data_IF_589497602966
#
_entry.id   IF_589497602966
#
_cell.length_a   1.000
_cell.length_b   1.000
_cell.length_c   1.000
_cell.angle_alpha   90.00
_cell.angle_beta   90.00
_cell.angle_gamma   90.00
#
_symmetry.space_group_name_H-M   'P 1'
#
loop_
_entity.id
_entity.type
_entity.pdbx_description
1 polymer ?
#
# COMPACT_ATOMS: atom_id res chain seq x y z
N UNK A 1 12.04 -3.82 -15.15
CA UNK A 1 11.30 -3.36 -14.61
C UNK A 1 10.08 -2.78 -15.47
N UNK A 2 11.02 -1.11 -15.73
CA UNK A 2 10.35 0.17 -16.47
C UNK A 2 9.57 -0.95 -17.56
N UNK A 3 10.46 -1.63 -18.62
CA UNK A 3 9.84 -1.93 -19.83
C UNK A 3 8.61 -3.07 -20.05
N UNK A 4 8.86 -4.02 -18.86
CA UNK A 4 7.69 -4.79 -18.26
C UNK A 4 6.15 -4.10 -18.09
N UNK A 5 6.29 -2.84 -17.35
CA UNK A 5 5.36 -2.15 -17.29
C UNK A 5 4.74 -1.51 -18.31
N UNK A 6 5.66 -0.81 -19.37
CA UNK A 6 5.73 -0.15 -20.07
C UNK A 6 4.60 -1.24 -21.71
N UNK A 7 5.00 -2.18 -21.25
CA UNK A 7 4.18 -3.23 -22.00
C UNK A 7 3.41 -3.90 -21.63
N UNK A 8 2.60 -3.76 -20.02
CA UNK A 8 1.44 -4.14 -19.59
C UNK A 8 0.12 -3.26 -19.89
N UNK A 9 0.70 -1.80 -19.82
CA UNK A 9 -0.13 -0.51 -20.07
C UNK A 9 -1.02 -0.68 -20.54
N UNK A 10 -0.87 -1.17 -22.44
CA UNK A 10 -1.68 -1.41 -23.22
C UNK A 10 -2.82 -2.43 -22.92
N UNK A 11 -2.54 -2.98 -22.09
CA UNK A 11 -3.39 -4.36 -21.51
C UNK A 11 -4.41 -4.05 -20.45
N UNK A 12 -4.38 -2.91 -19.80
CA UNK A 12 -5.14 -2.47 -18.90
C UNK A 12 -6.54 -2.48 -19.17
N UNK A 13 -6.88 -3.23 -18.11
CA UNK A 13 -8.79 -3.27 -18.92
C UNK A 13 -9.58 -1.82 -17.94
N UNK A 14 -8.96 -1.66 -17.08
CA UNK A 14 -9.36 -0.52 -16.55
C UNK A 14 -8.37 0.54 -16.89
N UNK A 15 -9.02 1.50 -17.11
CA UNK A 15 -8.86 3.40 -17.88
C UNK A 15 -8.43 4.12 -16.62
N UNK A 16 -8.78 4.02 -15.62
CA UNK A 16 -8.17 5.35 -14.60
C UNK A 16 -6.53 4.35 -14.07
N UNK A 17 -6.63 3.02 -14.26
CA UNK A 17 -5.38 1.97 -13.86
C UNK A 17 -4.23 2.30 -14.72
N UNK A 18 -4.95 2.76 -16.27
CA UNK A 18 -4.01 2.88 -17.45
C UNK A 18 -3.37 4.39 -17.24
N UNK A 19 -4.49 5.46 -17.07
CA UNK A 19 -4.14 6.98 -16.85
C UNK A 19 -3.00 6.55 -16.01
N UNK A 20 -3.00 6.17 -14.41
CA UNK A 20 -2.15 6.21 -13.36
C UNK A 20 -1.06 5.79 -13.62
N UNK A 21 -0.96 4.43 -14.74
CA UNK A 21 0.37 3.89 -15.27
C UNK A 21 0.43 4.60 -16.03
N UNK A 22 0.61 5.42 -16.19
CA UNK A 22 1.11 6.76 -17.38
C UNK A 22 2.14 7.42 -16.56
N UNK A 23 1.64 8.03 -15.48
CA UNK A 23 1.99 8.54 -15.00
C UNK A 23 3.58 8.49 -14.14
N UNK A 24 3.59 6.85 -13.87
CA UNK A 24 5.02 6.21 -13.32
C UNK A 24 6.67 7.13 -13.35
N UNK A 25 6.92 7.48 -13.09
CA UNK A 25 9.01 8.02 -13.04
C UNK A 25 9.27 7.28 -12.26
N UNK A 26 10.29 7.01 -12.72
CA UNK A 26 11.60 5.85 -12.11
C UNK A 26 12.79 6.81 -12.06
N UNK A 27 12.54 6.69 -10.32
CA UNK A 27 13.38 7.59 -9.66
C UNK A 27 14.59 6.81 -8.98
N UNK A 28 16.04 7.48 -9.09
CA UNK A 28 17.16 6.90 -8.82
C UNK A 28 17.44 7.08 -7.25
N UNK A 29 16.87 6.38 -6.26
CA UNK A 29 16.99 6.80 -4.97
C UNK A 29 18.40 6.25 -4.19
N UNK A 30 18.86 7.48 -3.53
CA UNK A 30 19.76 7.58 -2.98
C UNK A 30 19.80 6.41 -1.58
N UNK A 31 21.22 5.73 -1.29
CA UNK A 31 21.42 5.13 -0.12
C UNK A 31 21.09 3.92 0.36
N UNK A 32 20.40 3.36 -1.04
CA UNK A 32 19.57 1.99 -1.02
C UNK A 32 20.92 1.19 -1.36
N UNK A 33 22.06 1.36 -1.92
CA UNK A 33 23.32 0.35 -2.28
C UNK A 33 23.06 -0.10 -3.55
N UNK A 34 21.84 0.17 -4.18
CA UNK A 34 21.50 -0.66 -5.69
C UNK A 34 21.34 0.21 -6.47
N UNK A 35 21.86 -0.09 -7.37
CA UNK A 35 21.74 0.72 -8.95
C UNK A 35 20.67 0.35 -9.51
N UNK A 36 19.44 0.97 -9.08
CA UNK A 36 18.50 0.55 -10.29
C UNK A 36 17.27 2.06 -10.12
N UNK A 37 16.27 2.01 -10.30
CA UNK A 37 15.58 2.54 -10.09
C UNK A 37 14.25 2.18 -10.13
N UNK A 38 13.55 3.08 -8.78
CA UNK A 38 12.29 2.63 -8.29
C UNK A 38 10.57 3.10 -8.86
N UNK A 39 9.91 2.56 -9.35
CA UNK A 39 8.61 3.00 -10.10
C UNK A 39 7.71 4.01 -8.30
N UNK A 40 7.28 5.35 -8.98
CA UNK A 40 6.78 6.48 -8.05
C UNK A 40 5.62 6.72 -9.30
N UNK A 41 4.52 6.79 -9.28
CA UNK A 41 3.69 7.41 -9.89
C UNK A 41 3.01 8.90 -9.17
N UNK A 42 3.71 9.79 -9.97
CA UNK A 42 3.29 11.27 -9.54
C UNK A 42 2.20 11.61 -10.29
N UNK A 43 1.26 12.25 -9.62
CA UNK A 43 0.08 13.44 -10.34
C UNK A 43 -0.26 13.91 -9.44
N UNK A 44 -1.07 15.15 -9.66
CA UNK A 44 -1.35 16.40 -9.55
C UNK A 44 -0.80 17.49 -8.69
N UNK A 45 -1.18 18.72 -8.27
CA UNK A 45 -0.07 19.55 -7.85
C UNK A 45 -1.12 19.89 -6.26
N UNK A 46 0.17 20.33 -5.76
CA UNK A 46 -0.31 21.13 -4.44
C UNK A 46 0.61 20.23 -2.98
N UNK A 47 0.38 20.53 -1.75
CA UNK A 47 1.04 20.40 -1.01
C UNK A 47 1.27 18.25 -0.79
N UNK A 48 2.51 17.74 -0.58
CA UNK A 48 2.86 16.46 -0.97
C UNK A 48 2.14 15.45 -0.22
N UNK A 49 1.60 14.67 -0.91
CA UNK A 49 0.92 12.97 -0.16
C UNK A 49 1.10 11.59 -0.31
N UNK A 50 1.81 11.16 0.30
CA UNK A 50 2.45 9.60 -0.08
C UNK A 50 1.08 9.05 -0.10
N UNK A 51 1.24 7.74 -0.64
CA UNK A 51 0.26 6.73 -0.65
C UNK A 51 0.82 5.49 -0.85
N UNK A 52 0.82 4.41 0.61
CA UNK A 52 1.70 3.74 0.25
C UNK A 52 0.08 2.29 0.55
N UNK A 53 0.27 1.48 -0.50
CA UNK A 53 -0.45 0.12 -0.79
C UNK A 53 -0.27 -1.01 0.20
N UNK A 54 -1.28 -1.65 0.52
CA UNK A 54 -1.58 -3.31 0.99
C UNK A 54 -0.05 -3.98 0.70
N UNK A 55 -0.44 -5.20 1.50
CA UNK A 55 0.34 -6.20 1.52
C UNK A 55 0.32 -6.83 -0.26
N UNK A 56 1.13 -7.75 -1.04
CA UNK A 56 1.38 -8.07 -2.25
C UNK A 56 0.43 -7.16 -3.39
N UNK A 57 0.54 -6.14 -2.94
CA UNK A 57 0.00 -5.33 -3.76
C UNK A 57 0.97 -3.91 -4.63
N UNK A 58 0.48 -3.27 -5.47
CA UNK A 58 1.04 -1.81 -6.15
C UNK A 58 0.38 -0.23 -5.96
N UNK A 59 1.39 0.07 -7.08
CA UNK A 59 0.46 1.67 -6.81
C UNK A 59 -0.86 2.04 -7.27
N UNK A 60 -0.98 0.72 -8.27
CA UNK A 60 -2.50 0.79 -9.10
C UNK A 60 -3.70 0.23 -7.99
N UNK A 61 -3.62 0.24 -6.85
CA UNK A 61 -4.66 -0.06 -5.88
C UNK A 61 -5.39 1.05 -5.79
N UNK A 62 -4.53 2.06 -5.85
CA UNK A 62 -5.33 4.02 -5.19
C UNK A 62 -5.99 4.37 -6.92
N UNK A 63 -5.91 3.61 -7.55
CA UNK A 63 -5.97 4.19 -8.67
C UNK A 63 -7.53 4.88 -9.08
N UNK A 64 -8.58 4.40 -8.27
CA UNK A 64 -9.83 4.88 -7.71
C UNK A 64 -9.80 6.03 -6.84
N UNK A 65 -8.71 6.20 -6.08
CA UNK A 65 -8.83 7.41 -5.21
C UNK A 65 -7.63 8.59 -5.83
N UNK A 66 -6.90 8.35 -6.70
CA UNK A 66 -5.83 9.11 -6.96
C UNK A 66 -6.78 10.18 -8.00
N UNK A 67 -7.37 10.22 -8.83
CA UNK A 67 -7.88 11.18 -9.66
C UNK A 67 -9.03 12.02 -8.90
N UNK A 68 -9.38 11.95 -7.91
CA UNK A 68 -10.27 12.58 -6.98
C UNK A 68 -9.54 13.54 -5.84
N UNK A 69 -8.41 13.57 -5.76
CA UNK A 69 -7.27 14.42 -4.97
C UNK A 69 -6.34 15.31 -5.82
N UNK A 70 -6.19 15.29 -7.26
CA UNK A 70 -4.58 15.63 -7.90
C UNK A 70 -5.30 17.15 -8.06
N UNK A 71 -6.19 17.87 -7.54
CA UNK A 71 -6.79 19.35 -7.50
C UNK A 71 -5.89 20.15 -6.68
N UNK A 72 -5.79 18.85 -5.12
CA UNK A 72 -5.66 19.88 -3.74
C UNK A 72 -4.52 18.88 -3.14
N UNK A 73 -3.69 18.10 -4.05
CA UNK A 73 -2.57 17.31 -3.87
C UNK A 73 -1.70 16.84 -4.96
N UNK A 74 -0.22 17.07 -4.72
CA UNK A 74 0.86 16.18 -5.31
C UNK A 74 1.00 14.97 -4.85
N UNK A 75 0.51 13.92 -5.70
CA UNK A 75 0.34 12.73 -5.19
C UNK A 75 1.67 11.68 -5.29
N UNK A 76 2.46 11.12 -4.54
CA UNK A 76 3.19 10.26 -4.67
C UNK A 76 3.20 8.84 -4.24
N UNK A 77 2.84 7.69 -5.30
CA UNK A 77 1.96 6.70 -4.99
C UNK A 77 3.19 5.41 -5.81
N UNK A 78 4.69 5.40 -4.18
CA UNK A 78 5.54 4.74 -4.68
C UNK A 78 5.11 3.01 -4.96
N UNK A 79 5.05 2.07 -5.63
CA UNK A 79 5.56 0.73 -4.97
C UNK A 79 6.62 0.59 -4.26
N UNK A 80 6.02 -0.32 -3.08
CA UNK A 80 6.77 -0.58 -1.72
C UNK A 80 7.85 -1.81 -1.59
N UNK A 81 9.02 -1.43 -1.42
CA UNK A 81 10.22 -2.40 -1.99
C UNK A 81 9.97 -3.58 -1.80
N UNK A 82 10.31 -4.48 -2.68
CA UNK A 82 9.79 -5.97 -2.99
C UNK A 82 8.05 -6.39 -3.28
N UNK A 83 7.63 -5.26 -3.34
CA UNK A 83 6.36 -5.50 -4.10
C UNK A 83 6.20 -4.52 -5.50
N UNK A 84 4.90 -4.93 -6.05
CA UNK A 84 4.43 -4.08 -6.99
C UNK A 84 5.49 -4.26 -8.39
N UNK A 85 5.48 -3.06 -9.18
CA UNK A 85 6.97 -3.12 -10.14
C UNK A 85 8.11 -2.85 -9.62
N UNK A 86 8.43 -2.63 -7.97
CA UNK A 86 9.59 -2.26 -7.41
C UNK A 86 10.67 -3.40 -8.12
N UNK A 87 12.10 -3.21 -8.36
CA UNK A 87 12.85 -4.32 -8.49
C UNK A 87 12.88 -4.75 -7.16
N UNK A 88 13.61 -6.10 -7.75
CA UNK A 88 13.61 -7.21 -6.83
C UNK A 88 14.92 -8.05 -6.95
N UNK A 89 16.14 -7.21 -6.78
CA UNK A 89 17.71 -7.78 -6.53
C UNK A 89 17.70 -9.14 -5.79
N UNK A 90 18.57 -9.84 -6.07
CA UNK A 90 18.20 -11.12 -5.63
C UNK A 90 19.33 -11.33 -4.25
N UNK A 91 20.18 -10.66 -3.71
CA UNK A 91 20.69 -10.57 -2.82
C UNK A 91 20.35 -9.61 -1.42
N UNK A 92 19.17 -8.54 -2.06
CA UNK A 92 18.32 -7.63 -1.16
C UNK A 92 17.66 -8.37 0.16
N UNK A 93 17.48 -7.88 1.11
CA UNK A 93 16.99 -8.50 2.09
C UNK A 93 15.58 -7.86 1.79
N UNK A 94 14.49 -8.93 2.05
CA UNK A 94 12.89 -8.44 2.05
C UNK A 94 12.19 -8.43 3.12
N UNK A 95 11.53 -7.51 3.88
CA UNK A 95 11.29 -7.34 5.09
C UNK A 95 10.94 -5.76 5.57
N UNK A 96 10.46 -5.51 6.70
CA UNK A 96 9.61 -4.55 7.15
C UNK A 96 11.01 -2.89 7.38
N UNK A 97 12.08 -3.77 7.64
CA UNK A 97 12.68 -2.77 7.52
C UNK A 97 13.81 -1.62 6.24
N UNK A 98 13.59 -2.95 5.12
CA UNK A 98 13.64 -2.79 4.07
C UNK A 98 13.18 -2.01 3.34
N UNK A 99 11.52 -1.93 3.39
CA UNK A 99 10.72 -1.08 3.32
C UNK A 99 11.02 0.21 3.78
N UNK A 100 11.32 0.60 4.74
CA UNK A 100 11.14 1.61 5.97
C UNK A 100 12.87 2.82 4.78
N UNK A 101 13.37 1.90 4.82
CA UNK A 101 14.88 2.09 4.40
C UNK A 101 14.73 2.88 2.82
N UNK A 102 14.10 2.29 2.19
CA UNK A 102 13.26 2.48 0.13
C UNK A 102 12.36 3.88 1.15
N UNK A 103 11.26 3.61 1.90
CA UNK A 103 11.02 4.80 2.35
C UNK A 103 11.20 6.28 2.53
N UNK A 104 12.38 6.05 3.34
CA UNK A 104 13.41 6.73 4.09
C UNK A 104 14.61 7.51 2.84
N UNK A 105 14.30 6.94 1.85
CA UNK A 105 15.47 7.38 0.60
C UNK A 105 13.96 7.88 -0.60
N UNK A 106 13.01 7.30 -0.37
CA UNK A 106 12.13 8.12 -1.36
C UNK A 106 11.89 9.60 -0.26
N UNK A 107 11.34 9.66 0.89
CA UNK A 107 10.89 11.07 1.22
C UNK A 107 12.44 12.01 1.32
N UNK A 108 13.60 11.42 1.52
CA UNK A 108 14.55 12.03 1.08
C UNK A 108 14.87 12.71 0.22
N UNK A 109 14.14 12.06 -1.08
CA UNK A 109 14.45 12.28 -2.73
C UNK A 109 12.97 13.59 -2.98
N UNK A 110 12.08 13.41 -1.77
CA UNK A 110 11.00 14.60 -2.19
C UNK A 110 11.50 15.56 -2.31
N UNK A 111 11.77 16.31 -2.72
CA UNK A 111 12.53 18.19 -2.71
C UNK A 111 11.20 18.81 -2.50
N UNK A 112 10.62 18.60 -1.11
CA UNK A 112 9.33 19.33 -0.79
C UNK A 112 10.00 20.04 0.28
N UNK A 113 10.01 21.56 0.31
CA UNK A 113 10.35 22.15 2.05
C UNK A 113 8.90 22.14 2.72
N UNK A 114 8.09 20.90 2.35
CA UNK A 114 6.57 20.87 3.45
C UNK A 114 6.19 19.55 3.99
N UNK A 115 5.80 19.81 4.52
CA UNK A 115 4.68 18.79 5.44
C UNK A 115 4.32 17.90 4.66
N UNK A 116 4.61 16.44 4.95
CA UNK A 116 4.13 15.31 4.00
C UNK A 116 3.03 14.42 4.89
N UNK A 117 2.13 14.45 4.13
CA UNK A 117 0.45 13.75 4.61
C UNK A 117 0.78 12.32 4.15
N UNK A 118 0.41 11.44 4.81
CA UNK A 118 0.53 9.91 4.12
C UNK A 118 -0.66 9.08 4.50
N UNK A 119 -1.11 8.36 3.46
CA UNK A 119 -2.29 7.67 3.28
C UNK A 119 -1.64 6.28 3.28
N UNK A 120 -2.19 5.49 4.33
CA UNK A 120 -1.37 4.22 4.34
C UNK A 120 -2.78 3.39 4.06
N UNK A 121 -2.80 1.86 3.36
CA UNK A 121 -4.00 0.91 3.12
C UNK A 121 -3.49 -0.07 3.45
N UNK A 122 -4.30 -0.64 4.60
CA UNK A 122 -4.00 -2.73 5.07
C UNK A 122 -2.57 -2.26 5.50
N UNK A 123 -2.02 -3.37 5.21
CA UNK A 123 -0.35 -3.20 5.27
C UNK A 123 0.46 -1.69 5.10
N UNK A 124 0.21 -1.23 4.27
CA UNK A 124 0.66 0.58 4.15
C UNK A 124 0.03 1.33 5.50
N UNK A 125 -0.73 1.36 6.28
CA UNK A 125 -1.24 1.30 7.62
C UNK A 125 -0.09 1.37 8.13
N UNK A 126 0.59 -0.16 8.94
CA UNK A 126 1.76 -0.06 9.57
C UNK A 126 2.90 0.36 9.36
N UNK A 127 3.27 0.60 7.43
CA UNK A 127 4.07 1.12 7.50
C UNK A 127 4.32 2.45 7.62
N UNK A 128 3.02 3.24 7.17
CA UNK A 128 2.73 4.79 7.35
C UNK A 128 3.02 5.09 9.06
N UNK A 129 2.42 4.39 9.98
CA UNK A 129 2.57 4.64 11.17
C UNK A 129 4.61 4.36 11.59
N UNK A 130 4.97 3.43 11.01
CA UNK A 130 6.47 3.55 11.06
C UNK A 130 7.47 4.45 10.26
N UNK A 131 7.13 4.90 8.99
CA UNK A 131 7.23 6.16 8.49
C UNK A 131 7.06 7.48 9.57
N UNK A 132 6.40 7.60 10.15
CA UNK A 132 6.01 8.72 10.77
C UNK A 132 6.69 8.76 11.71
N UNK A 133 6.94 7.84 12.64
CA UNK A 133 8.24 7.60 13.86
C UNK A 133 9.45 8.23 13.52
N UNK A 134 9.97 7.31 12.46
CA UNK A 134 11.39 7.56 11.76
C UNK A 134 11.48 8.66 11.20
N UNK A 135 10.10 9.56 10.85
CA UNK A 135 9.96 10.81 9.75
C UNK A 135 9.67 12.06 10.58
N UNK A 136 9.77 12.07 12.26
CA UNK A 136 8.76 12.98 12.79
C UNK A 136 8.46 14.56 11.93
N UNK A 137 9.75 15.28 11.69
CA UNK A 137 9.86 16.74 11.34
C UNK A 137 9.29 16.56 9.53
N UNK A 138 9.00 15.34 8.64
CA UNK A 138 8.76 15.21 7.92
C UNK A 138 7.01 14.76 7.41
N UNK A 139 7.10 13.76 8.17
CA UNK A 139 5.53 13.03 8.13
C UNK A 139 4.36 14.22 9.10
N UNK A 140 3.36 14.32 8.31
CA UNK A 140 2.60 15.55 9.34
C UNK A 140 1.02 14.96 10.28
N UNK A 141 0.90 14.14 9.33
CA UNK A 141 -0.42 13.70 9.64
C UNK A 141 -0.87 12.18 8.81
N UNK A 142 -1.56 11.31 9.28
CA UNK A 142 -1.74 10.22 8.91
C UNK A 142 -3.22 9.83 8.64
N UNK A 143 -3.53 9.31 7.33
CA UNK A 143 -5.08 8.51 7.32
C UNK A 143 -4.71 7.16 6.94
N UNK A 144 -5.11 6.43 7.83
CA UNK A 144 -5.06 4.77 8.08
C UNK A 144 -6.17 3.68 7.08
N UNK A 145 -6.66 3.35 5.99
CA UNK A 145 -7.53 2.41 5.64
C UNK A 145 -7.78 1.32 6.33
N UNK A 146 -8.41 0.88 7.24
CA UNK A 146 -8.24 -0.74 7.20
C UNK A 146 -7.23 -1.52 7.28
N UNK A 147 -5.89 -0.33 8.58
CA UNK A 147 -4.94 -0.76 9.30
C UNK A 147 -5.05 -2.21 9.31
N UNK A 148 -3.61 -2.95 8.73
CA UNK A 148 -3.26 -4.00 9.58
C UNK A 148 -1.78 -4.12 9.77
N UNK A 149 -1.59 -4.96 10.64
CA UNK A 149 0.21 -4.85 11.41
C UNK A 149 -0.19 -3.94 12.30
N UNK A 150 -0.85 -3.00 13.03
CA UNK A 150 -0.69 -2.17 14.31
C UNK A 150 -0.61 -3.46 15.43
N UNK A 151 -1.38 -4.50 15.52
CA UNK A 151 -1.29 -5.00 16.51
C UNK A 151 -0.54 -6.48 16.45
N UNK A 152 -0.67 -7.46 17.64
CA UNK A 152 -0.19 -8.65 17.24
C UNK A 152 1.46 -8.46 17.41
N UNK A 153 2.58 -9.84 16.75
CA UNK A 153 4.08 -9.99 16.97
C UNK A 153 4.07 -10.54 15.69
N UNK A 154 5.30 -10.24 14.97
CA UNK A 154 6.16 -10.84 13.95
C UNK A 154 5.72 -12.23 14.40
N UNK A 155 5.48 -12.82 13.03
CA UNK A 155 5.54 -14.29 12.73
C UNK A 155 5.93 -14.92 11.70
N UNK A 156 7.14 -15.21 11.76
CA UNK A 156 8.14 -15.47 10.58
C UNK A 156 8.12 -16.93 10.36
N UNK A 157 7.55 -17.38 8.80
CA UNK A 157 7.11 -18.42 8.28
C UNK A 157 8.22 -18.98 7.77
N UNK A 158 8.30 -20.42 8.42
CA UNK A 158 9.42 -21.05 8.05
C UNK A 158 9.96 -21.34 6.66
N UNK A 159 11.33 -21.58 6.22
CA UNK A 159 11.56 -22.13 5.26
C UNK A 159 10.99 -23.39 4.64
N UNK A 160 10.37 -23.32 3.09
CA UNK A 160 9.59 -24.63 2.48
C UNK A 160 8.05 -23.73 2.79
N UNK A 161 7.68 -23.44 3.78
CA UNK A 161 6.10 -22.78 4.25
C UNK A 161 5.91 -21.82 3.55
N UNK A 162 7.14 -20.89 3.27
CA UNK A 162 7.06 -19.58 3.09
C UNK A 162 7.14 -19.52 1.13
N UNK A 163 7.87 -20.11 0.67
CA UNK A 163 7.72 -20.89 -0.84
C UNK A 163 7.05 -21.79 -0.96
N UNK A 164 6.12 -22.47 -0.38
CA UNK A 164 4.95 -23.31 -0.95
C UNK A 164 3.66 -22.03 -0.45
N UNK A 165 3.70 -21.03 0.14
CA UNK A 165 2.84 -19.84 0.81
C UNK A 165 2.99 -19.14 -0.68
N UNK A 166 3.80 -18.31 -0.55
CA UNK A 166 3.87 -17.87 -1.80
C UNK A 166 3.46 -18.51 -3.27
N UNK A 167 4.00 -19.85 -3.54
CA UNK A 167 3.06 -20.32 -5.07
C UNK A 167 2.07 -20.86 -4.92
N UNK A 168 1.15 -20.77 -3.81
CA UNK A 168 -0.18 -20.72 -3.25
C UNK A 168 -0.81 -19.61 -3.93
N UNK A 169 -0.22 -18.33 -3.46
CA UNK A 169 -0.84 -17.43 -3.53
C UNK A 169 -0.75 -16.83 -5.02
N UNK A 170 0.35 -17.24 -5.73
CA UNK A 170 -0.07 -16.88 -7.09
C UNK A 170 -0.67 -17.96 -8.17
N UNK A 171 -1.33 -18.89 -7.44
CA UNK A 171 -2.71 -19.54 -7.96
C UNK A 171 -4.00 -18.69 -8.38
N UNK A 172 -4.13 -18.46 -9.68
CA UNK A 172 -5.60 -18.08 -10.38
C UNK A 172 -6.74 -17.67 -9.16
N UNK A 173 -7.13 -18.64 -8.93
CA UNK A 173 -8.26 -19.17 -8.18
C UNK A 173 -8.00 -18.35 -6.93
N UNK A 174 -6.64 -18.07 -6.08
CA UNK A 174 -6.64 -18.07 -4.89
C UNK A 174 -6.64 -16.43 -5.24
N UNK A 175 -6.11 -15.65 -6.16
CA UNK A 175 -6.04 -14.60 -6.01
C UNK A 175 -7.48 -13.29 -6.91
N UNK A 176 -8.02 -14.49 -7.39
CA UNK A 176 -9.27 -14.04 -7.61
C UNK A 176 -10.56 -14.43 -6.22
N UNK A 177 -9.79 -15.38 -5.46
CA UNK A 177 -10.60 -15.58 -3.68
C UNK A 177 -10.34 -14.23 -3.01
N UNK A 178 -9.10 -13.96 -2.86
CA UNK A 178 -8.41 -12.59 -2.10
C UNK A 178 -9.25 -11.28 -2.91
N UNK A 179 -8.89 -11.08 -4.08
CA UNK A 179 -9.33 -9.78 -4.97
C UNK A 179 -11.29 -9.57 -4.26
N UNK A 180 -11.71 -10.80 -4.67
CA UNK A 180 -13.63 -10.42 -3.94
C UNK A 180 -13.38 -10.50 -2.11
N UNK A 181 -12.45 -11.20 -1.85
CA UNK A 181 -12.77 -10.60 -0.26
C UNK A 181 -12.87 -9.38 0.05
N UNK A 182 -12.16 -8.49 -0.73
CA UNK A 182 -11.65 -7.19 -0.07
C UNK A 182 -12.86 -6.76 -0.15
N UNK A 183 -13.49 -6.49 -1.52
CA UNK A 183 -15.21 -5.88 -1.46
C UNK A 183 -16.28 -6.15 -0.98
N UNK A 184 -16.98 -4.94 -0.23
CA UNK A 184 -18.03 -5.40 0.44
C UNK A 184 -19.17 -5.69 -0.69
N UNK A 185 -19.41 -5.93 -2.04
CA UNK A 185 -20.32 -6.19 -2.65
C UNK A 185 -18.92 -6.93 -3.70
N UNK A 186 -18.48 -8.24 -3.93
CA UNK A 186 -18.35 -8.76 -4.93
C UNK A 186 -18.41 -9.34 -5.91
N UNK A 187 -19.93 -9.36 -6.10
CA UNK A 187 -20.72 -9.70 -7.09
C UNK A 187 -21.05 -8.29 -7.88
N UNK A 188 -20.91 -7.26 -7.47
CA UNK A 188 -21.61 -5.84 -8.08
C UNK A 188 -19.68 -5.40 -9.09
N UNK A 189 -19.03 -5.54 -7.87
CA UNK A 189 -17.83 -4.32 -8.39
C UNK A 189 -16.41 -5.33 -8.55
N UNK A 190 -16.29 -6.22 -8.59
CA UNK A 190 -15.15 -7.70 -8.94
C UNK A 190 -15.54 -7.70 -10.33
N UNK A 191 -14.52 -7.58 -11.24
CA UNK A 191 -15.19 -7.62 -12.53
C UNK A 191 -13.41 -8.55 -13.32
N UNK A 192 -13.65 -8.88 -14.58
CA UNK A 192 -11.98 -8.74 -15.18
C UNK A 192 -10.59 -7.74 -14.69
N UNK A 193 -11.16 -6.50 -14.82
CA UNK A 193 -10.49 -5.29 -14.29
C UNK A 193 -10.17 -5.95 -13.12
N UNK A 194 -10.15 -5.61 -11.95
CA UNK A 194 -9.87 -5.94 -10.54
C UNK A 194 -9.30 -7.38 -10.72
N UNK A 195 -9.65 -7.98 -10.89
CA UNK A 195 -8.35 -9.71 -10.93
C UNK A 195 -7.51 -9.46 -12.20
N UNK A 196 -7.59 -8.55 -12.97
CA UNK A 196 -6.24 -7.90 -13.66
C UNK A 196 -5.14 -7.35 -13.01
N UNK A 197 -5.71 -6.42 -11.66
CA UNK A 197 -4.91 -5.48 -11.20
C UNK A 197 -4.35 -5.77 -10.07
N UNK A 198 -5.16 -7.04 -9.38
CA UNK A 198 -4.73 -7.79 -8.43
C UNK A 198 -3.47 -9.38 -8.53
N UNK A 199 -3.23 -9.10 -9.92
CA UNK A 199 -2.40 -10.47 -10.41
C UNK A 199 -1.45 -9.64 -11.26
N UNK A 200 -1.42 -8.18 -11.76
CA UNK A 200 -0.47 -8.06 -12.69
C UNK A 200 1.18 -7.75 -12.05
N UNK A 201 1.06 -7.60 -11.07
CA UNK A 201 2.64 -7.62 -10.43
C UNK A 201 3.16 -8.80 -10.60
N UNK A 202 2.64 -10.13 -10.42
CA UNK A 202 2.73 -11.18 -10.16
C UNK A 202 3.63 -11.65 -11.80
N UNK A 203 3.90 -10.95 -12.60
CA UNK A 203 4.34 -11.00 -13.56
C UNK A 203 6.22 -10.26 -13.58
N UNK A 204 6.49 -10.03 -12.82
CA UNK A 204 7.33 -9.51 -12.02
C UNK A 204 8.49 -10.33 -11.74
N UNK A 205 9.76 -10.64 -12.16
CA UNK A 205 10.78 -11.33 -12.25
C UNK A 205 10.95 -11.09 -10.49
N UNK A 206 11.27 -12.32 -9.97
CA UNK A 206 11.16 -12.38 -8.26
C UNK A 206 10.67 -12.19 -7.47
N UNK A 207 8.80 -11.94 -7.82
CA UNK A 207 8.06 -11.67 -6.84
C UNK A 207 7.85 -12.83 -5.98
N UNK A 208 7.56 -14.13 -6.11
CA UNK A 208 7.52 -15.55 -4.92
C UNK A 208 9.36 -15.32 -4.07
N UNK A 209 9.84 -15.15 -4.85
CA UNK A 209 11.20 -15.14 -3.93
C UNK A 209 11.21 -14.13 -2.69
N UNK A 210 11.20 -12.98 -3.56
CA UNK A 210 10.72 -11.77 -2.93
C UNK A 210 9.63 -11.59 -1.65
N UNK A 211 8.46 -12.49 -2.08
CA UNK A 211 7.10 -12.49 -0.93
C UNK A 211 7.29 -13.34 -0.41
N UNK A 212 8.43 -14.59 -0.59
CA UNK A 212 8.23 -15.75 0.13
C UNK A 212 9.92 -15.36 1.36
N UNK A 213 10.90 -14.28 0.95
CA UNK A 213 11.60 -13.94 2.04
C UNK A 213 11.02 -12.60 2.68
N UNK A 214 9.87 -12.02 2.41
CA UNK A 214 9.05 -11.27 3.32
C UNK A 214 8.55 -11.44 4.63
N UNK A 215 7.76 -12.92 4.33
CA UNK A 215 7.47 -13.68 5.02
C UNK A 215 7.78 -14.86 6.06
N UNK A 216 9.37 -14.68 5.58
CA UNK A 216 10.00 -14.83 6.70
C UNK A 216 10.67 -13.91 8.01
N UNK A 217 10.87 -13.02 7.43
CA UNK A 217 10.97 -11.86 8.33
C UNK A 217 9.61 -11.13 9.13
N UNK A 218 8.47 -12.00 9.35
CA UNK A 218 7.50 -11.99 9.81
C UNK A 218 6.55 -10.86 9.75
N UNK A 219 6.97 -10.07 9.01
CA UNK A 219 6.04 -8.92 8.00
C UNK A 219 6.37 -7.75 9.30
N UNK A 220 5.08 -6.88 9.02
CA UNK A 220 4.79 -5.72 9.85
C UNK A 220 3.73 -6.32 10.96
N UNK A 221 4.17 -5.94 11.90
CA UNK A 221 2.88 -6.47 13.19
C UNK A 221 3.32 -5.92 14.80
N UNK A 222 2.53 -5.08 15.50
CA UNK A 222 3.02 -4.74 16.81
C UNK A 222 3.27 -2.94 16.26
N UNK A 223 3.35 -2.72 15.30
CA UNK A 223 3.83 -1.65 14.78
C UNK A 223 2.98 -0.13 15.29
N UNK A 224 1.67 -0.47 16.00
CA UNK A 224 0.79 0.56 16.47
C UNK A 224 1.58 1.13 17.94
N UNK A 225 2.33 0.60 18.55
CA UNK A 225 3.26 0.65 20.12
C UNK A 225 4.60 0.98 20.03
N UNK A 226 4.84 2.32 19.88
CA UNK A 226 4.25 3.75 20.54
C UNK A 226 3.83 4.07 19.03
N UNK A 227 2.37 4.68 19.69
CA UNK A 227 1.99 5.76 17.92
C UNK A 227 2.63 6.51 17.91
N UNK A 228 2.99 7.52 16.84
CA UNK A 228 3.61 8.40 16.55
C UNK A 228 2.76 9.19 16.98
N UNK A 229 3.86 10.30 17.14
CA UNK A 229 2.79 11.95 17.84
C UNK A 229 1.95 12.68 16.82
N UNK A 230 2.25 12.32 15.67
CA UNK A 230 1.57 12.67 14.33
C UNK A 230 0.34 12.64 14.43
N UNK A 231 -1.00 13.34 13.93
CA UNK A 231 -2.62 13.19 14.00
C UNK A 231 -2.99 11.81 13.39
N UNK A 232 -3.65 11.47 13.40
CA UNK A 232 -3.76 9.52 12.93
C UNK A 232 -5.31 9.65 13.15
N UNK A 233 -6.06 9.51 11.57
CA UNK A 233 -7.38 9.12 11.38
C UNK A 233 -7.11 8.13 10.91
N UNK A 234 -8.19 7.26 11.06
CA UNK A 234 -8.68 5.71 10.73
C UNK A 234 -10.21 5.65 10.47
N UNK A 235 -9.91 4.76 9.07
CA UNK A 235 -11.59 4.61 8.27
C UNK A 235 -11.50 3.13 8.45
N UNK A 236 -12.15 2.39 8.68
CA UNK A 236 -12.44 0.62 8.63
C UNK A 236 -13.84 0.41 7.73
N UNK A 237 -13.66 -0.46 7.10
CA UNK A 237 -15.04 -1.03 6.30
C UNK A 237 -15.84 -1.68 7.63
N UNK A 238 -17.17 -1.68 7.11
CA UNK A 238 -18.12 -2.65 8.13
C UNK A 238 -17.81 -4.10 7.86
N UNK A 239 -17.96 -4.46 6.46
CA UNK A 239 -17.94 -5.84 5.90
C UNK A 239 -16.65 -6.02 5.53
N UNK A 240 -15.84 -5.41 5.90
CA UNK A 240 -13.80 -6.35 5.45
C UNK A 240 -13.90 -8.10 6.02
N UNK A 241 -13.70 -8.52 5.29
CA UNK A 241 -13.47 -9.66 5.45
C UNK A 241 -12.21 -10.31 5.38
N UNK A 242 -11.48 -9.49 5.30
CA UNK A 242 -10.28 -9.96 5.43
C UNK A 242 -9.72 -9.47 6.93
N UNK A 243 -9.50 -8.39 7.56
CA UNK A 243 -9.56 -7.82 9.08
C UNK A 243 -10.40 -8.12 9.94
N UNK A 244 -10.12 -9.57 10.44
CA UNK A 244 -10.88 -10.63 11.62
C UNK A 244 -11.33 -9.36 12.78
N UNK A 245 -12.38 -9.40 13.09
CA UNK A 245 -13.03 -8.45 14.18
C UNK A 245 -12.01 -8.77 15.65
N UNK A 246 -11.55 -9.66 16.34
CA UNK A 246 -10.19 -9.52 16.89
C UNK A 246 -9.42 -8.20 17.10
N UNK A 247 -9.00 -8.58 15.81
CA UNK A 247 -7.57 -7.58 15.23
C UNK A 247 -8.26 -6.25 15.27
N UNK A 248 -9.75 -5.97 14.47
CA UNK A 248 -9.67 -4.41 14.36
C UNK A 248 -10.16 -3.65 15.66
N UNK A 249 -10.95 -4.49 16.84
CA UNK A 249 -11.01 -4.66 17.99
C UNK A 249 -9.91 -4.27 18.84
N UNK A 250 -8.65 -4.73 18.69
CA UNK A 250 -7.16 -4.58 19.56
C UNK A 250 -6.79 -3.35 18.76
N UNK A 251 -6.95 -3.37 17.43
CA UNK A 251 -6.52 -1.69 16.83
C UNK A 251 -7.23 -0.60 17.86
N UNK A 252 -8.20 -0.46 17.38
CA UNK A 252 -9.03 0.63 18.05
C UNK A 252 -8.81 0.59 19.29
N UNK A 253 -8.63 -0.21 20.59
CA UNK A 253 -8.25 -0.52 21.57
C UNK A 253 -6.61 0.60 21.74
N UNK A 254 -5.90 0.28 20.64
CA UNK A 254 -4.34 0.74 20.60
C UNK A 254 -4.75 2.30 20.51
N UNK A 255 -4.97 2.50 19.10
CA UNK A 255 -5.21 3.93 18.86
C UNK A 255 -6.31 5.03 19.71
N UNK A 256 -7.03 4.49 20.52
CA UNK A 256 -7.48 5.91 21.51
C UNK A 256 -7.93 7.17 20.48
N UNK A 257 -8.23 6.86 19.56
CA UNK A 257 -8.97 8.15 19.04
C UNK A 257 -10.13 7.05 18.25
N UNK A 258 -11.41 7.94 17.97
CA UNK A 258 -12.52 7.71 16.90
C UNK A 258 -11.90 7.26 15.61
N UNK A 259 -12.23 6.08 15.33
CA UNK A 259 -12.21 5.79 13.95
C UNK A 259 -13.34 5.59 13.57
N UNK A 260 -13.65 6.06 11.85
CA UNK A 260 -14.65 6.02 11.14
C UNK A 260 -14.82 5.01 10.48
N UNK A 261 -16.24 4.29 10.76
CA UNK A 261 -16.53 3.16 9.88
C UNK A 261 -17.65 3.03 8.93
N UNK A 262 -17.00 2.91 7.31
CA UNK A 262 -18.23 3.16 6.56
C UNK A 262 -18.85 1.63 6.49
N UNK A 263 -20.39 1.96 6.48
CA UNK A 263 -20.98 1.05 6.23
C UNK A 263 -20.98 0.25 4.32
N UNK A 264 -21.58 -0.42 4.47
CA UNK A 264 -21.37 -1.18 2.66
C UNK A 264 -19.89 -1.04 2.15
N UNK A 265 -18.83 -1.00 3.19
CA UNK A 265 -17.48 -1.41 2.62
C UNK A 265 -16.57 -2.45 2.57
N UNK A 266 -16.18 -2.68 2.12
CA UNK A 266 -15.14 -3.92 2.64
C UNK A 266 -13.30 -3.06 2.76
N UNK A 267 -12.66 -4.23 3.02
CA UNK A 267 -10.96 -4.41 3.46
C UNK A 267 -10.44 -2.94 2.73
N UNK A 268 -10.78 -2.71 1.29
CA UNK A 268 -10.43 -1.32 1.01
C UNK A 268 -11.60 -0.23 0.38
N UNK A 269 -11.26 0.31 1.40
CA UNK A 269 -12.19 1.83 1.22
C UNK A 269 -12.13 2.63 0.08
N UNK A 270 -10.69 2.99 -0.29
CA UNK A 270 -10.43 3.59 -1.12
C UNK A 270 -10.38 3.19 -2.68
N UNK A 271 -10.85 1.62 -2.91
CA UNK A 271 -11.48 0.95 -4.10
C UNK A 271 -13.13 0.90 -3.94
N UNK A 272 -13.58 0.56 -2.73
CA UNK A 272 -14.85 0.53 -2.45
C UNK A 272 -15.90 1.36 -2.47
N UNK A 273 -15.43 2.38 -1.85
CA UNK A 273 -15.96 4.00 -2.00
C UNK A 273 -14.95 5.07 -2.03
N UNK A 274 -14.25 5.42 -3.19
CA UNK A 274 -13.38 6.13 -3.37
C UNK A 274 -13.48 7.68 -2.57
N UNK A 275 -14.90 7.95 -3.71
CA UNK A 275 -15.26 9.19 -3.47
C UNK A 275 -15.49 10.05 -2.02
N UNK A 276 -16.15 8.71 -0.96
CA UNK A 276 -16.17 9.33 0.37
C UNK A 276 -14.59 9.09 1.46
N UNK A 277 -13.90 8.52 0.47
CA UNK A 277 -12.49 8.34 1.16
C UNK A 277 -11.82 9.76 1.11
N UNK A 278 -12.51 10.01 -0.49
CA UNK A 278 -11.62 11.83 -1.02
C UNK A 278 -12.26 12.75 -0.03
N UNK A 279 -13.48 12.91 0.20
CA UNK A 279 -14.19 13.75 0.38
C UNK A 279 -13.51 13.52 2.06
N UNK A 280 -13.28 13.14 2.93
CA UNK A 280 -12.64 12.85 4.10
C UNK A 280 -11.18 13.33 4.13
N UNK A 281 -10.31 12.82 3.12
CA UNK A 281 -8.92 13.17 3.04
C UNK A 281 -8.86 14.49 2.94
N UNK A 282 -9.73 14.98 1.98
CA UNK A 282 -9.65 16.79 1.86
C UNK A 282 -9.87 17.81 2.68
N UNK A 283 -11.20 17.02 4.06
CA UNK A 283 -11.84 17.40 5.32
C UNK A 283 -10.62 17.58 6.53
N UNK A 284 -9.42 16.32 6.06
CA UNK A 284 -8.61 15.98 7.16
C UNK A 284 -7.04 16.30 6.83
N UNK A 285 -6.95 16.31 5.56
CA UNK A 285 -5.32 16.69 5.40
C UNK A 285 -5.00 18.09 3.96
N UNK A 286 -6.01 18.23 3.80
CA UNK A 286 -6.11 19.52 3.08
C UNK A 286 -6.16 21.06 3.77
#
# INVERSE_FOLDING_TARGET
MKSLLDGLIPELLDPQARDLALEVQWWPLQGLGLETTFPVAVVGQGPPLLMLHGFDSSFLEFRRLAPLLTERFQLFIPDLFGFGFSPRPPQAAYGPEAVLRHLDALVAHLDADGAIGVIGASMGGAVAVELARRQPERIHQLLLLAPAGLTGRPMPVPPLLDRLGAWFLGRPGVRRGLCRQAFADPDGQVGPPEEQIASLHLQCPGWAEALAAFARSGGFAGCGEPLPSQPLHVIWGADDRILRAPLKQAAESLLQHPAETFEACGHLPHIDQPQRVADRCLELLG
#
